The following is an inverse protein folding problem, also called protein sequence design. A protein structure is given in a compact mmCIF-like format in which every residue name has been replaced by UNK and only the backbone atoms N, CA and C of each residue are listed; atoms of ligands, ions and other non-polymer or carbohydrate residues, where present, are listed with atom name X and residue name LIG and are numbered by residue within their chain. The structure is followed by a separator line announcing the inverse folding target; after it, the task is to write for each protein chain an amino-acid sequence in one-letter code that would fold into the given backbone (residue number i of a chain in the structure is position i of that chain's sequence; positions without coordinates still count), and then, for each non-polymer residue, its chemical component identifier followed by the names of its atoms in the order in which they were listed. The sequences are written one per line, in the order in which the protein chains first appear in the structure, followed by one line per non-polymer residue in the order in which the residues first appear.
data_IF_950592786694
#
_entry.id   IF_950592786694
#
_cell.length_a   1.000
_cell.length_b   1.000
_cell.length_c   1.000
_cell.angle_alpha   90.00
_cell.angle_beta   90.00
_cell.angle_gamma   90.00
#
_symmetry.space_group_name_H-M   'P 1'
#
loop_
_entity.id
_entity.type
_entity.pdbx_description
1 polymer ?
#
# COMPACT_ATOMS: atom_id res chain seq x y z
N UNK A 1 49.90 -10.40 38.16
CA UNK A 1 50.04 -10.24 39.81
C UNK A 1 49.69 -8.35 40.51
N UNK A 2 48.77 -8.38 41.26
CA UNK A 2 48.82 -6.73 42.09
C UNK A 2 49.31 -5.55 41.42
N UNK A 3 48.46 -4.49 41.29
CA UNK A 3 48.65 -3.25 42.08
C UNK A 3 47.53 -2.63 42.73
N UNK A 4 47.22 -2.56 43.38
CA UNK A 4 46.10 -2.09 44.34
C UNK A 4 46.78 -0.96 44.86
N UNK A 5 46.44 0.01 44.97
CA UNK A 5 46.74 1.83 46.52
C UNK A 5 45.53 2.71 46.01
N UNK A 6 45.10 2.83 47.10
CA UNK A 6 43.58 3.70 47.25
C UNK A 6 44.35 5.15 48.13
N UNK A 7 43.62 6.17 48.37
CA UNK A 7 43.27 6.90 49.28
C UNK A 7 42.72 8.56 48.62
N UNK A 8 41.32 9.03 48.46
CA UNK A 8 40.45 9.64 49.73
C UNK A 8 41.33 10.84 49.79
N UNK A 9 40.60 12.11 49.24
CA UNK A 9 39.89 13.45 50.45
C UNK A 9 38.77 13.65 50.12
N UNK A 10 38.28 14.39 51.09
CA UNK A 10 36.69 14.83 51.24
C UNK A 10 37.43 16.71 51.48
N UNK A 11 36.22 17.12 51.63
CA UNK A 11 35.77 18.49 52.01
C UNK A 11 34.36 18.48 51.84
N UNK A 12 33.77 19.42 52.27
CA UNK A 12 31.91 19.66 52.48
C UNK A 12 31.69 21.14 53.05
N UNK A 13 31.47 22.33 52.64
CA UNK A 13 30.91 23.60 53.58
C UNK A 13 29.62 24.07 52.70
N UNK A 14 28.30 24.02 53.51
CA UNK A 14 27.55 25.15 53.99
C UNK A 14 28.02 26.13 53.50
N UNK A 15 26.40 27.50 53.29
CA UNK A 15 26.10 28.29 53.86
C UNK A 15 24.99 29.11 53.46
N UNK A 16 23.66 29.47 54.23
CA UNK A 16 22.24 29.49 54.35
C UNK A 16 22.00 31.15 54.80
N UNK A 17 21.09 31.48 54.54
CA UNK A 17 20.66 32.30 54.79
C UNK A 17 19.21 33.23 54.19
N UNK A 18 17.84 33.07 54.64
CA UNK A 18 17.17 34.40 54.79
C UNK A 18 16.54 34.99 54.00
N UNK A 19 15.40 35.22 53.54
CA UNK A 19 14.08 35.17 53.91
C UNK A 19 13.66 36.37 55.11
N UNK A 20 12.60 37.57 54.18
CA UNK A 20 11.96 38.11 54.59
C UNK A 20 10.89 39.02 53.60
N UNK A 21 9.07 38.73 53.88
CA UNK A 21 8.37 39.53 53.39
C UNK A 21 8.21 40.54 52.99
N UNK A 22 7.66 41.47 51.99
CA UNK A 22 6.02 42.24 52.26
C UNK A 22 5.28 41.76 51.05
N UNK A 23 3.76 41.11 52.09
CA UNK A 23 2.62 41.18 51.71
C UNK A 23 1.69 41.86 51.48
N UNK A 24 1.17 42.83 50.78
CA UNK A 24 -0.17 43.22 50.71
C UNK A 24 -1.25 42.96 49.48
N UNK A 25 -2.15 42.37 49.86
CA UNK A 25 -3.71 41.72 49.10
C UNK A 25 -4.54 43.45 48.95
N UNK A 26 -4.72 43.08 47.48
CA UNK A 26 -6.21 43.29 47.44
C UNK A 26 -7.01 42.46 45.91
N UNK A 27 -6.97 41.26 45.94
CA UNK A 27 -8.73 40.49 45.26
C UNK A 27 -9.73 41.34 44.89
N UNK A 28 -10.75 41.44 44.14
CA UNK A 28 -10.60 39.67 43.17
C UNK A 28 -11.64 39.65 41.87
N UNK A 29 -11.32 38.21 41.48
CA UNK A 29 -12.99 38.32 40.79
C UNK A 29 -12.59 36.87 39.79
N UNK A 30 -13.19 35.96 41.11
CA UNK A 30 -14.31 34.75 41.51
C UNK A 30 -14.17 33.35 40.48
N UNK A 31 -13.92 32.51 41.34
CA UNK A 31 -14.57 30.96 40.93
C UNK A 31 -14.03 30.04 40.04
N UNK A 32 -14.16 28.70 40.65
CA UNK A 32 -14.01 27.95 41.40
C UNK A 32 -13.11 26.41 40.93
N UNK A 33 -11.93 26.03 41.81
CA UNK A 33 -12.33 24.95 42.71
C UNK A 33 -12.45 23.51 42.10
N UNK A 34 -12.03 22.38 42.24
CA UNK A 34 -11.26 21.81 43.42
C UNK A 34 -10.49 20.50 42.20
N UNK A 35 -9.16 20.50 42.91
CA UNK A 35 -8.12 20.06 44.08
C UNK A 35 -7.09 19.00 43.89
N UNK A 36 -5.99 18.89 44.10
CA UNK A 36 -4.47 18.03 44.59
C UNK A 36 -4.91 17.84 45.64
N UNK A 37 -4.41 16.21 46.01
CA UNK A 37 -4.50 15.02 46.95
C UNK A 37 -3.59 13.99 46.36
N UNK A 38 -2.22 13.87 46.94
CA UNK A 38 -1.82 12.46 47.62
C UNK A 38 -1.35 11.40 47.27
N UNK A 39 -0.19 11.12 47.23
CA UNK A 39 0.63 9.84 47.21
C UNK A 39 -0.32 8.99 48.31
N UNK A 40 -0.62 7.74 47.50
CA UNK A 40 -0.57 6.67 48.00
C UNK A 40 -0.51 5.06 46.87
N UNK A 41 0.42 4.84 47.21
CA UNK A 41 0.50 3.06 47.10
C UNK A 41 -0.11 2.13 47.23
N UNK A 42 -0.70 1.23 46.48
CA UNK A 42 -1.20 -0.32 46.44
C UNK A 42 -2.85 -0.20 46.03
N UNK A 43 -3.10 -0.24 44.70
CA UNK A 43 -5.14 -1.04 44.98
C UNK A 43 -4.84 -0.92 42.86
N UNK A 44 -4.08 -2.17 42.35
CA UNK A 44 -4.20 -2.59 41.19
C UNK A 44 -5.76 -3.25 40.92
N UNK A 45 -6.45 -1.88 40.69
CA UNK A 45 -8.38 -1.71 40.38
C UNK A 45 -7.93 -2.15 38.99
N UNK A 46 -8.15 -3.00 38.07
CA UNK A 46 -8.29 -3.33 36.79
C UNK A 46 -9.51 -2.32 36.44
N UNK A 47 -9.25 -1.33 36.22
CA UNK A 47 -10.24 -0.43 35.45
C UNK A 47 -10.16 -1.09 34.22
N UNK A 48 -11.55 -1.20 33.31
CA UNK A 48 -11.86 -1.13 32.22
C UNK A 48 -12.00 0.25 31.71
N UNK A 49 -11.23 0.64 31.03
CA UNK A 49 -10.49 1.85 30.96
C UNK A 49 -11.18 1.74 29.01
N UNK A 50 -11.80 2.24 29.29
CA UNK A 50 -12.98 2.89 27.41
C UNK A 50 -11.54 2.62 26.55
N UNK A 51 -11.59 1.96 25.52
CA UNK A 51 -10.96 1.66 24.38
C UNK A 51 -10.24 3.42 23.94
N UNK A 52 -9.17 3.74 23.42
CA UNK A 52 -9.01 4.46 22.52
C UNK A 52 -9.01 4.58 21.37
N UNK A 53 -9.93 5.37 20.83
CA UNK A 53 -11.05 5.34 19.72
C UNK A 53 -11.05 6.73 19.03
N UNK A 54 -11.10 6.09 17.82
CA UNK A 54 -11.10 7.04 16.65
C UNK A 54 -12.05 6.91 15.28
N UNK A 55 -12.83 7.68 14.69
CA UNK A 55 -14.20 7.46 14.17
C UNK A 55 -14.03 8.61 12.43
N UNK A 56 -13.50 7.94 11.45
CA UNK A 56 -13.31 8.49 10.31
C UNK A 56 -14.77 8.57 9.73
N UNK A 57 -15.49 10.06 9.01
CA UNK A 57 -16.12 10.05 8.92
C UNK A 57 -16.51 10.87 7.18
N UNK A 58 -16.96 10.51 6.42
CA UNK A 58 -16.91 11.31 4.83
C UNK A 58 -18.00 12.48 4.85
N UNK A 59 -17.94 13.85 4.41
CA UNK A 59 -18.23 15.00 4.70
C UNK A 59 -19.77 14.26 3.92
N UNK A 60 -20.22 14.05 3.19
CA UNK A 60 -21.22 13.45 2.56
C UNK A 60 -21.67 12.19 2.68
N UNK A 61 -22.74 11.29 3.19
CA UNK A 61 -22.90 10.24 3.48
C UNK A 61 -23.79 9.81 2.12
N UNK A 62 -23.26 8.82 1.57
CA UNK A 62 -24.35 8.24 0.28
C UNK A 62 -25.29 7.39 1.03
N UNK A 63 -26.25 6.79 -0.20
CA UNK A 63 -27.06 5.90 0.53
C UNK A 63 -26.31 4.93 0.37
N UNK A 64 -26.08 4.00 0.88
CA UNK A 64 -25.14 2.77 1.19
C UNK A 64 -24.01 2.83 2.40
N UNK A 65 -23.31 3.57 2.61
CA UNK A 65 -22.69 3.73 3.60
C UNK A 65 -23.04 2.90 4.98
N UNK A 66 -22.10 2.20 5.69
CA UNK A 66 -22.05 1.69 6.71
C UNK A 66 -20.89 1.81 7.42
N UNK A 67 -20.63 1.93 8.60
CA UNK A 67 -20.03 1.76 9.81
C UNK A 67 -19.57 1.03 10.23
N UNK A 68 -18.19 0.22 10.43
CA UNK A 68 -17.77 -0.43 10.28
C UNK A 68 -16.56 -0.19 11.69
N UNK A 69 -16.50 -1.12 13.04
CA UNK A 69 -15.51 -0.95 13.77
C UNK A 69 -14.59 -1.99 13.86
N UNK A 70 -13.78 -1.45 14.05
CA UNK A 70 -12.18 -2.57 14.41
C UNK A 70 -11.47 -2.49 15.89
N UNK A 71 -11.37 -3.18 16.19
CA UNK A 71 -10.83 -3.46 17.56
C UNK A 71 -9.58 -4.37 17.80
N UNK A 72 -8.80 -3.63 18.17
CA UNK A 72 -7.56 -4.52 18.47
C UNK A 72 -6.43 -4.28 19.89
N UNK A 73 -5.99 -5.29 20.45
CA UNK A 73 -5.22 -4.60 21.44
C UNK A 73 -3.54 -4.49 21.41
N UNK A 74 -3.02 -3.70 22.01
CA UNK A 74 -1.39 -3.36 21.59
C UNK A 74 -0.76 -2.72 22.52
N UNK A 75 0.40 -2.97 23.29
CA UNK A 75 1.33 -2.87 24.31
C UNK A 75 0.34 -2.74 25.90
N UNK A 76 -0.49 -3.90 25.47
CA UNK A 76 -2.08 -3.70 26.74
C UNK A 76 -2.48 -2.92 27.03
N UNK A 77 -3.16 -2.53 25.51
CA UNK A 77 -3.97 -1.30 25.67
C UNK A 77 -5.25 -2.05 24.77
N UNK A 78 -6.41 -1.29 24.52
CA UNK A 78 -7.47 -1.43 23.78
C UNK A 78 -7.45 -0.29 23.02
N UNK A 79 -7.77 -0.36 21.44
CA UNK A 79 -8.00 0.40 20.37
C UNK A 79 -8.58 0.14 19.47
N UNK A 80 -9.30 0.99 19.26
CA UNK A 80 -10.42 1.26 17.86
C UNK A 80 -10.83 1.94 17.07
N UNK A 81 -10.67 1.57 15.54
CA UNK A 81 -10.62 2.30 14.44
C UNK A 81 -12.34 2.32 14.06
N UNK A 82 -13.17 3.31 13.62
CA UNK A 82 -14.57 3.41 13.33
C UNK A 82 -14.08 3.87 11.49
N UNK A 83 -14.39 3.15 10.71
CA UNK A 83 -14.64 3.28 9.15
C UNK A 83 -15.71 3.45 8.48
N UNK A 84 -15.96 4.70 7.93
CA UNK A 84 -17.26 4.88 6.99
C UNK A 84 -16.57 3.64 5.73
N UNK A 85 -17.61 2.61 5.08
CA UNK A 85 -17.54 1.95 4.02
C UNK A 85 -19.10 1.92 3.26
N UNK A 86 -18.67 1.95 2.11
CA UNK A 86 -19.63 1.90 1.04
C UNK A 86 -19.80 0.81 -0.22
N UNK A 87 -20.79 0.17 -0.08
CA UNK A 87 -21.36 -0.85 -0.50
C UNK A 87 -21.04 -0.71 -2.35
N UNK A 88 -21.16 0.71 -3.05
CA UNK A 88 -21.37 0.80 -3.84
C UNK A 88 -19.64 0.96 -4.48
N UNK A 89 -18.91 1.62 -3.64
CA UNK A 89 -17.36 1.33 -3.93
C UNK A 89 -17.06 0.09 -3.59
N UNK A 90 -17.31 -0.48 -2.75
CA UNK A 90 -16.99 -2.21 -3.14
C UNK A 90 -17.05 -2.88 -4.21
N UNK A 91 -18.58 -2.70 -4.70
CA UNK A 91 -18.81 -3.42 -5.69
C UNK A 91 -18.06 -2.66 -7.31
N UNK A 92 -17.49 -1.50 -6.86
CA UNK A 92 -16.83 -0.77 -8.19
C UNK A 92 -15.65 -1.81 -8.11
N UNK A 93 -14.87 -1.67 -6.53
CA UNK A 93 -13.76 -2.75 -6.62
C UNK A 93 -13.58 -3.82 -6.99
N UNK A 94 -14.79 -4.39 -7.04
CA UNK A 94 -15.11 -5.92 -7.34
C UNK A 94 -14.40 -6.33 -8.55
N UNK A 95 -15.25 -5.44 -9.44
CA UNK A 95 -15.48 -5.27 -11.06
C UNK A 95 -14.36 -4.48 -11.67
N UNK A 96 -13.03 -4.38 -10.93
CA UNK A 96 -11.74 -4.00 -11.49
C UNK A 96 -10.86 -5.40 -11.91
N UNK A 97 -10.44 -4.60 -12.85
CA UNK A 97 -9.05 -6.43 -13.42
C UNK A 97 -8.15 -6.10 -12.20
N UNK A 98 -8.07 -7.05 -11.92
CA UNK A 98 -6.61 -7.92 -11.06
C UNK A 98 -5.36 -8.58 -11.73
N UNK A 99 -5.38 -7.92 -13.16
CA UNK A 99 -4.49 -8.37 -14.17
C UNK A 99 -3.97 -6.96 -14.39
N UNK A 100 -2.96 -6.96 -12.48
CA UNK A 100 -2.19 -5.78 -12.54
C UNK A 100 -0.85 -6.53 -11.85
N UNK A 101 0.30 -5.42 -11.45
CA UNK A 101 1.27 -6.35 -10.68
C UNK A 101 0.92 -6.11 -8.93
N UNK A 102 1.20 -6.40 -7.80
CA UNK A 102 0.91 -5.94 -6.44
C UNK A 102 1.12 -4.61 -6.29
N UNK A 103 1.95 -3.74 -6.46
CA UNK A 103 2.62 -2.67 -6.15
C UNK A 103 1.34 -1.59 -6.40
N UNK A 104 0.49 -2.36 -7.21
CA UNK A 104 -0.90 -0.93 -8.20
C UNK A 104 -1.50 -1.45 -7.29
N UNK A 105 -1.62 -2.76 -6.35
CA UNK A 105 -3.10 -2.53 -5.74
C UNK A 105 -2.56 -1.75 -4.70
N UNK A 106 -1.15 -1.79 -3.97
CA UNK A 106 -0.88 -1.05 -2.94
C UNK A 106 -0.80 0.72 -2.89
N UNK A 107 -0.67 0.96 -4.21
CA UNK A 107 -0.68 2.50 -4.88
C UNK A 107 -1.80 2.80 -5.58
N UNK A 108 -3.00 2.10 -5.16
CA UNK A 108 -3.99 2.51 -6.06
C UNK A 108 -4.33 3.70 -5.42
N UNK A 109 -4.73 4.52 -7.01
CA UNK A 109 -5.40 6.15 -5.96
C UNK A 109 -6.88 6.22 -5.93
N UNK A 110 -7.58 5.22 -5.93
CA UNK A 110 -8.91 5.11 -5.55
C UNK A 110 -9.43 5.58 -4.18
N UNK A 111 -8.25 4.78 -3.21
CA UNK A 111 -8.66 4.83 -2.18
C UNK A 111 -7.14 5.58 -1.16
N UNK A 112 -6.61 6.18 -2.16
CA UNK A 112 -6.26 7.62 -1.54
C UNK A 112 -6.51 8.14 -0.18
N UNK A 113 -7.62 8.76 -0.45
CA UNK A 113 -8.50 9.08 0.47
C UNK A 113 -8.84 8.87 2.05
N UNK A 114 -8.81 7.37 2.04
CA UNK A 114 -9.32 6.32 2.90
C UNK A 114 -8.09 5.81 3.67
N UNK A 115 -6.90 5.64 3.11
CA UNK A 115 -5.61 5.23 3.41
C UNK A 115 -4.85 6.71 4.35
N UNK A 116 -4.80 7.43 3.49
CA UNK A 116 -5.25 9.13 4.36
C UNK A 116 -5.24 9.24 5.38
N UNK A 117 -6.69 8.97 5.39
CA UNK A 117 -7.48 8.99 6.94
C UNK A 117 -7.03 8.33 8.10
N UNK A 118 -7.04 7.04 7.42
CA UNK A 118 -6.52 6.18 8.62
C UNK A 118 -5.57 6.36 8.90
N UNK A 119 -4.24 6.59 8.50
CA UNK A 119 -3.07 6.75 8.46
C UNK A 119 -3.04 8.24 9.41
N UNK A 120 -3.54 9.13 9.12
CA UNK A 120 -3.96 10.31 10.27
C UNK A 120 -4.35 9.63 11.24
N UNK A 121 -5.52 8.83 11.35
CA UNK A 121 -6.07 8.85 12.78
C UNK A 121 -5.44 7.71 13.83
N UNK A 122 -4.57 6.65 12.86
CA UNK A 122 -3.72 6.03 13.93
C UNK A 122 -2.54 6.76 14.41
N UNK A 123 -1.64 7.58 13.65
CA UNK A 123 -0.65 8.42 14.09
C UNK A 123 -1.34 9.52 14.98
N UNK A 124 -2.84 10.11 15.21
CA UNK A 124 -3.41 10.80 16.48
C UNK A 124 -3.31 9.89 17.37
N UNK A 125 -3.79 8.51 17.64
CA UNK A 125 -4.35 8.09 18.44
C UNK A 125 -2.83 7.30 19.12
N UNK A 126 -1.67 6.96 17.99
CA UNK A 126 -0.39 6.88 19.24
C UNK A 126 0.32 8.11 19.70
N UNK A 127 0.08 9.43 19.29
CA UNK A 127 0.13 10.28 20.04
C UNK A 127 -0.87 10.71 20.80
N UNK A 128 -1.85 10.72 21.08
CA UNK A 128 -2.56 10.91 22.34
C UNK A 128 -2.03 10.29 23.41
N UNK A 129 -1.66 8.85 23.00
CA UNK A 129 -1.44 8.04 24.04
C UNK A 129 0.03 8.21 24.28
N UNK A 130 0.90 8.86 23.64
CA UNK A 130 2.23 9.12 24.02
C UNK A 130 3.00 8.14 23.79
N UNK A 131 3.12 6.85 22.47
CA UNK A 131 3.61 5.90 21.57
C UNK A 131 5.33 6.57 21.34
N UNK A 132 6.37 5.86 21.55
CA UNK A 132 7.38 6.32 20.99
C UNK A 132 7.43 6.48 19.44
N UNK A 133 8.25 7.55 18.98
CA UNK A 133 8.07 7.39 17.13
C UNK A 133 8.62 5.60 16.55
N UNK A 134 9.39 4.87 17.15
CA UNK A 134 9.87 3.52 17.20
C UNK A 134 8.64 2.72 17.05
N UNK A 135 7.46 2.39 17.96
CA UNK A 135 6.23 1.98 18.38
C UNK A 135 5.09 2.46 16.91
N UNK A 136 5.35 3.32 16.69
CA UNK A 136 4.35 3.59 15.70
C UNK A 136 4.30 2.69 13.93
N UNK A 137 4.95 2.21 13.88
CA UNK A 137 4.63 1.21 12.61
C UNK A 137 4.05 -0.18 13.37
N UNK A 138 4.41 -0.39 14.20
CA UNK A 138 4.23 -1.79 15.33
C UNK A 138 2.97 -1.40 15.66
N UNK A 139 2.60 -0.58 16.15
CA UNK A 139 1.37 -0.29 16.41
C UNK A 139 0.12 0.02 15.46
N UNK A 140 0.46 0.36 13.76
CA UNK A 140 -0.15 0.68 13.30
C UNK A 140 -0.22 -0.76 12.19
N UNK A 141 0.79 -1.34 12.34
CA UNK A 141 0.50 -2.91 11.97
C UNK A 141 -0.18 -3.84 12.79
N UNK A 142 -0.11 -3.81 13.92
CA UNK A 142 -0.85 -4.49 15.00
C UNK A 142 -2.30 -4.17 14.79
N UNK A 143 -2.96 -3.54 13.77
CA UNK A 143 -4.32 -2.92 13.38
C UNK A 143 -4.75 -3.69 12.31
N UNK A 144 -3.64 -4.15 11.44
CA UNK A 144 -4.08 -4.69 10.06
C UNK A 144 -4.04 -6.55 10.73
N UNK A 145 -3.02 -6.55 11.53
CA UNK A 145 -2.61 -8.37 12.53
C UNK A 145 -4.08 -8.27 13.10
N UNK A 146 -4.89 -7.84 12.89
CA UNK A 146 -6.17 -7.88 14.11
C UNK A 146 -7.52 -7.92 13.19
N UNK A 147 -7.23 -8.01 11.94
CA UNK A 147 -7.89 -8.49 10.63
C UNK A 147 -8.07 -9.87 10.61
N UNK A 148 -9.03 -10.53 10.20
CA UNK A 148 -9.83 -12.08 9.78
C UNK A 148 -8.40 -12.22 8.78
N UNK A 149 -7.89 -13.44 9.04
CA UNK A 149 -7.37 -14.66 8.19
C UNK A 149 -8.45 -14.88 7.12
N UNK A 150 -8.48 -14.75 6.19
CA UNK A 150 -9.48 -15.35 5.20
C UNK A 150 -8.72 -15.65 3.54
N UNK A 151 -8.41 -16.61 3.50
CA UNK A 151 -7.91 -17.24 2.19
C UNK A 151 -8.51 -17.18 1.18
N UNK A 152 -8.28 -16.35 0.03
CA UNK A 152 -9.10 -15.91 -1.16
C UNK A 152 -10.05 -17.70 -2.05
N UNK A 153 -9.57 -18.52 -1.78
CA UNK A 153 -10.60 -20.05 -2.60
C UNK A 153 -11.49 -20.05 -1.13
N UNK A 154 -11.87 -19.48 -0.09
CA UNK A 154 -12.52 -20.05 0.89
C UNK A 154 -13.86 -18.25 0.65
N UNK A 155 -12.76 -17.29 0.33
CA UNK A 155 -14.01 -16.27 0.26
C UNK A 155 -14.15 -15.94 -1.02
N UNK A 156 -13.49 -15.80 -2.52
CA UNK A 156 -13.23 -15.60 -3.81
C UNK A 156 -13.91 -16.77 -4.66
N UNK A 157 -13.39 -17.71 -4.13
CA UNK A 157 -13.65 -19.30 -4.85
C UNK A 157 -12.74 -19.34 -5.53
N UNK A 158 -11.29 -18.65 -6.05
CA UNK A 158 -10.18 -18.51 -6.84
C UNK A 158 -9.02 -18.49 -5.74
N UNK A 159 -7.78 -19.97 -6.47
CA UNK A 159 -6.97 -19.87 -5.68
C UNK A 159 -5.63 -18.51 -5.14
N UNK A 160 -5.84 -17.30 -6.49
CA UNK A 160 -5.55 -16.09 -6.43
C UNK A 160 -6.10 -14.95 -6.68
N UNK A 161 -6.64 -14.37 -5.76
CA UNK A 161 -7.60 -13.07 -5.83
C UNK A 161 -6.79 -11.94 -4.94
N UNK A 162 -6.20 -11.07 -5.27
CA UNK A 162 -5.53 -10.13 -4.72
C UNK A 162 -6.57 -9.06 -4.53
N UNK A 163 -7.07 -8.40 -3.58
CA UNK A 163 -7.87 -7.47 -3.10
C UNK A 163 -7.16 -6.01 -2.87
N UNK A 164 -7.98 -5.07 -2.79
CA UNK A 164 -7.24 -3.96 -2.73
C UNK A 164 -7.62 -3.25 -1.69
N UNK A 165 -6.76 -2.58 -0.58
CA UNK A 165 -6.40 -2.07 0.78
C UNK A 165 -8.18 -1.72 0.77
N UNK A 166 -8.90 -0.97 -0.36
CA UNK A 166 -10.46 -0.70 0.51
C UNK A 166 -11.25 -1.82 0.97
N UNK A 167 -10.97 -3.17 -0.65
CA UNK A 167 -11.83 -4.52 -0.50
C UNK A 167 -11.65 -5.24 0.78
N UNK A 168 -10.09 -5.33 1.53
CA UNK A 168 -9.42 -6.14 2.41
C UNK A 168 -10.15 -5.47 4.24
N UNK A 169 -10.78 -4.21 3.79
CA UNK A 169 -10.85 -3.29 4.67
C UNK A 169 -12.54 -3.53 5.07
N UNK A 170 -13.11 -3.55 3.87
CA UNK A 170 -14.39 -3.77 3.62
C UNK A 170 -14.82 -5.01 4.16
N UNK A 171 -14.39 -6.47 3.50
CA UNK A 171 -14.35 -8.05 4.16
C UNK A 171 -14.19 -7.65 5.77
N UNK A 172 -13.07 -7.37 6.03
CA UNK A 172 -12.69 -6.84 7.75
C UNK A 172 -11.40 -8.10 7.81
N UNK A 173 -10.84 -8.78 6.83
CA UNK A 173 -9.69 -9.83 6.57
C UNK A 173 -9.43 -10.16 4.93
N UNK A 174 -8.49 -10.83 4.99
CA UNK A 174 -7.97 -10.98 3.78
C UNK A 174 -6.75 -12.41 4.34
N UNK A 175 -5.81 -12.54 2.97
CA UNK A 175 -4.77 -13.60 3.05
C UNK A 175 -3.54 -12.55 3.39
N UNK A 176 -2.22 -13.34 3.39
CA UNK A 176 -0.89 -12.65 3.49
C UNK A 176 -0.26 -11.69 2.36
N UNK A 177 -1.07 -11.86 1.05
CA UNK A 177 -1.04 -10.23 0.43
C UNK A 177 -2.21 -9.17 0.48
N UNK A 178 -2.64 -9.62 0.82
CA UNK A 178 -3.96 -8.25 0.87
C UNK A 178 -3.98 -7.38 2.73
N UNK A 179 -3.34 -8.33 3.32
CA UNK A 179 -2.23 -7.83 5.02
C UNK A 179 -1.60 -6.89 4.39
N UNK A 180 -0.47 -7.52 3.52
CA UNK A 180 0.95 -6.98 3.12
C UNK A 180 0.57 -5.67 2.53
N UNK A 181 -0.48 -5.51 1.42
CA UNK A 181 -0.59 -4.85 0.40
C UNK A 181 -1.24 -3.39 1.08
N UNK A 182 -2.47 -3.86 2.20
CA UNK A 182 -2.97 -2.66 2.72
C UNK A 182 -2.07 -2.09 3.66
N UNK A 183 -0.73 -2.83 4.99
CA UNK A 183 0.19 -2.20 5.48
C UNK A 183 0.69 -0.94 4.64
N UNK A 184 1.33 -1.73 3.29
CA UNK A 184 2.44 -1.07 2.21
C UNK A 184 1.66 0.50 2.31
N UNK A 185 0.49 0.37 2.21
CA UNK A 185 -0.16 1.41 1.82
C UNK A 185 -0.40 2.78 2.69
N UNK A 186 -1.02 2.02 3.83
CA UNK A 186 -0.83 2.60 5.40
C UNK A 186 0.69 3.24 5.40
N UNK A 187 1.89 2.37 5.61
CA UNK A 187 2.54 2.96 5.78
C UNK A 187 3.77 4.18 4.96
N UNK A 188 3.73 3.97 4.05
CA UNK A 188 3.62 4.82 2.57
C UNK A 188 3.00 6.43 2.75
N UNK A 189 1.90 6.32 3.48
CA UNK A 189 1.09 7.55 3.73
C UNK A 189 1.65 8.13 4.76
N UNK A 190 1.72 7.08 5.83
CA UNK A 190 2.33 8.01 7.25
C UNK A 190 4.12 7.61 6.91
N UNK A 191 4.48 7.80 5.61
CA UNK A 191 5.78 8.47 5.57
C UNK A 191 7.35 7.52 5.38
N UNK A 192 6.38 6.21 6.23
CA UNK A 192 7.73 5.06 6.20
C UNK A 192 7.98 4.63 4.70
N UNK A 193 9.29 4.50 4.69
CA UNK A 193 9.75 3.96 3.10
C UNK A 193 9.94 2.32 3.26
N UNK A 194 8.46 1.94 2.52
CA UNK A 194 7.57 0.20 2.72
C UNK A 194 7.50 -0.01 1.57
N UNK A 195 7.88 -1.52 1.33
CA UNK A 195 7.83 -3.08 0.23
C UNK A 195 7.47 -3.87 0.51
N UNK A 196 7.30 -4.36 -0.63
CA UNK A 196 6.49 -5.68 -0.46
C UNK A 196 7.41 -7.05 -0.60
N UNK A 197 8.06 -7.65 0.05
CA UNK A 197 8.15 -8.93 0.20
C UNK A 197 7.71 -10.13 -0.36
N UNK A 198 7.80 -10.77 -1.50
CA UNK A 198 7.48 -11.70 -1.83
C UNK A 198 8.02 -13.02 -1.99
N UNK A 199 7.85 -14.13 -0.87
CA UNK A 199 8.62 -15.09 -0.91
C UNK A 199 7.06 -16.55 -1.72
N UNK A 200 8.06 -17.48 -2.02
CA UNK A 200 7.01 -18.84 -2.18
C UNK A 200 6.35 -19.07 -1.74
N UNK A 201 4.76 -18.98 -2.14
CA UNK A 201 3.18 -19.20 -1.47
C UNK A 201 2.95 -18.42 -0.35
N UNK A 202 3.77 -17.10 -0.03
CA UNK A 202 4.04 -16.15 1.00
C UNK A 202 4.17 -14.77 -0.01
N UNK A 203 3.39 -13.72 0.56
CA UNK A 203 3.96 -12.48 1.20
C UNK A 203 4.22 -11.90 2.32
N UNK A 204 4.95 -10.70 2.58
CA UNK A 204 4.66 -10.21 3.87
C UNK A 204 5.48 -8.43 3.79
N UNK A 205 5.45 -7.65 4.88
CA UNK A 205 5.98 -6.93 4.51
C UNK A 205 7.47 -6.44 5.00
N UNK A 206 8.40 -5.43 4.25
CA UNK A 206 9.04 -4.83 4.27
C UNK A 206 9.29 -3.38 4.53
N UNK A 207 10.05 -3.32 6.15
CA UNK A 207 10.43 -1.95 6.17
C UNK A 207 11.52 -1.06 6.44
N UNK A 208 11.80 -0.01 6.13
CA UNK A 208 13.49 0.42 6.51
C UNK A 208 13.41 1.23 7.58
N UNK A 209 14.72 0.60 8.60
CA UNK A 209 14.35 0.65 9.91
C UNK A 209 15.87 1.62 9.80
N UNK A 210 16.13 2.73 10.91
CA UNK A 210 17.56 3.13 10.94
C UNK A 210 18.65 2.41 11.29
N UNK A 211 20.07 2.38 11.18
CA UNK A 211 21.38 1.40 11.55
C UNK A 211 20.88 1.29 13.14
N UNK A 212 21.58 -0.29 13.33
CA UNK A 212 21.11 -0.59 14.31
C UNK A 212 20.00 -1.41 14.80
N UNK A 213 18.76 -1.28 14.17
CA UNK A 213 17.87 -2.48 14.19
C UNK A 213 17.99 -3.64 13.90
N UNK A 214 17.80 -4.79 14.63
CA UNK A 214 17.99 -6.48 14.81
C UNK A 214 17.10 -7.04 14.27
N UNK A 215 17.26 -8.18 13.56
CA UNK A 215 16.28 -9.30 12.90
C UNK A 215 16.63 -9.20 11.58
N UNK A 216 15.69 -9.95 11.11
CA UNK A 216 15.61 -10.48 9.21
C UNK A 216 15.31 -8.83 8.77
N UNK A 217 16.36 -8.70 7.74
CA UNK A 217 16.49 -8.05 6.88
C UNK A 217 16.65 -7.97 5.42
N UNK A 218 16.46 -7.33 4.38
CA UNK A 218 16.56 -7.81 2.85
C UNK A 218 17.28 -6.13 2.16
N UNK A 219 18.26 -6.45 1.76
CA UNK A 219 19.25 -5.35 0.90
C UNK A 219 18.07 -4.88 -0.59
N UNK A 220 17.78 -4.06 -0.75
CA UNK A 220 17.57 -2.93 -1.60
C UNK A 220 17.77 -2.15 -1.86
N UNK A 221 18.62 -1.59 -3.26
CA UNK A 221 19.29 -0.57 -3.39
C UNK A 221 19.73 0.44 -2.60
N UNK A 222 20.84 -0.41 -1.87
CA UNK A 222 21.63 0.16 -0.68
C UNK A 222 20.48 0.86 0.59
N UNK A 223 19.62 0.42 0.75
CA UNK A 223 18.78 0.19 2.29
C UNK A 223 18.10 -1.36 2.61
N UNK A 224 18.53 -1.34 3.95
CA UNK A 224 17.88 -2.58 5.30
C UNK A 224 16.47 -2.19 4.92
N UNK A 225 15.86 -3.16 4.36
CA UNK A 225 13.82 -3.87 4.66
C UNK A 225 13.97 -4.11 5.65
N UNK A 226 13.32 -4.60 7.25
CA UNK A 226 13.17 -5.37 7.76
C UNK A 226 11.91 -6.13 7.43
N UNK A 227 12.04 -7.45 7.58
CA UNK A 227 10.60 -8.33 7.63
C UNK A 227 9.36 -7.75 8.19
N UNK A 228 8.50 -7.76 8.50
CA UNK A 228 7.65 -7.53 9.54
C UNK A 228 5.70 -8.58 8.72
N UNK A 229 5.71 -9.56 9.52
CA UNK A 229 4.89 -10.19 9.29
C UNK A 229 3.31 -9.46 9.65
N UNK A 230 2.49 -9.69 8.72
CA UNK A 230 1.20 -8.98 8.83
C UNK A 230 0.01 -10.23 8.98
N UNK A 231 0.46 -10.63 8.49
CA UNK A 231 -0.64 -12.57 9.62
C UNK A 231 -0.27 -13.08 10.30
N UNK A 232 -1.93 -12.59 11.08
CA UNK A 232 -1.56 -13.42 12.45
C UNK A 232 -0.76 -12.35 13.90
N UNK A 233 -0.80 -12.39 15.03
CA UNK A 233 -0.75 -11.58 16.11
C UNK A 233 0.16 -11.63 16.37
N UNK A 234 1.08 -10.36 17.26
CA UNK A 234 2.23 -9.96 17.99
C UNK A 234 3.61 -9.63 17.04
N UNK A 235 3.91 -10.60 16.01
CA UNK A 235 4.78 -10.26 15.18
C UNK A 235 5.34 -8.77 15.10
N UNK A 236 6.90 -8.97 15.85
CA UNK A 236 7.66 -7.68 15.48
C UNK A 236 8.12 -7.20 14.23
N UNK A 237 9.07 -6.31 14.41
CA UNK A 237 9.69 -5.80 13.16
C UNK A 237 11.16 -6.83 13.62
N UNK A 238 11.55 -7.51 12.25
CA UNK A 238 12.70 -8.29 12.07
C UNK A 238 12.11 -9.80 12.39
N UNK A 239 11.15 -10.10 12.92
CA UNK A 239 10.84 -11.74 13.35
C UNK A 239 9.88 -11.99 12.29
N UNK A 240 10.20 -13.16 11.85
CA UNK A 240 10.40 -14.29 10.75
C UNK A 240 9.75 -15.49 10.95
N UNK A 241 8.36 -16.07 10.59
CA UNK A 241 8.05 -17.61 10.90
C UNK A 241 8.73 -18.40 10.55
N UNK A 242 9.26 -19.60 11.53
CA UNK A 242 10.59 -20.61 11.22
C UNK A 242 10.16 -21.01 9.68
N UNK A 243 9.08 -21.40 9.34
CA UNK A 243 8.88 -21.87 7.51
C UNK A 243 9.54 -21.24 6.51
N UNK A 244 9.40 -19.18 6.65
CA UNK A 244 9.44 -18.94 5.54
C UNK A 244 11.43 -18.12 6.33
N UNK A 245 12.21 -18.49 7.19
CA UNK A 245 13.06 -17.44 7.58
C UNK A 245 14.35 -18.19 6.71
N UNK A 246 14.14 -19.08 5.59
CA UNK A 246 14.88 -19.62 5.10
C UNK A 246 14.75 -19.49 3.32
N UNK A 247 13.99 -19.56 3.32
CA UNK A 247 12.97 -18.66 1.77
C UNK A 247 13.91 -17.57 1.38
N UNK A 248 13.65 -17.94 -0.26
CA UNK A 248 14.02 -16.92 -0.93
C UNK A 248 13.43 -15.75 -1.09
N UNK A 249 14.07 -14.43 -1.19
CA UNK A 249 12.72 -13.35 -0.74
C UNK A 249 12.74 -12.46 -2.18
N UNK A 250 11.56 -11.54 -3.11
CA UNK A 250 12.42 -11.07 -3.66
C UNK A 250 11.30 -9.54 -3.30
N UNK A 251 11.99 -8.68 -3.37
CA UNK A 251 12.37 -7.25 -2.99
C UNK A 251 11.34 -6.65 -3.77
N UNK A 252 9.80 -6.31 -3.83
CA UNK A 252 8.92 -5.53 -4.96
C UNK A 252 8.78 -4.14 -3.97
N UNK A 253 9.13 -3.25 -4.44
CA UNK A 253 9.06 -1.59 -4.50
C UNK A 253 7.86 -1.03 -4.63
N UNK A 254 7.30 -0.46 -3.58
CA UNK A 254 5.95 0.67 -4.13
C UNK A 254 6.17 1.63 -4.65
N UNK A 255 6.01 1.78 -5.95
CA UNK A 255 5.40 3.43 -5.99
C UNK A 255 4.77 3.84 -6.98
N UNK A 256 3.82 4.80 -7.33
CA UNK A 256 2.97 5.28 -8.38
C UNK A 256 3.51 4.98 -9.69
N UNK A 257 3.26 4.58 -10.45
CA UNK A 257 3.33 4.51 -12.32
C UNK A 257 1.85 4.00 -13.29
N UNK A 258 2.14 4.36 -14.72
CA UNK A 258 1.00 4.74 -15.82
C UNK A 258 1.57 2.68 -15.66
N UNK A 259 0.74 1.55 -16.06
CA UNK A 259 1.02 0.64 -16.53
C UNK A 259 -0.12 0.28 -17.58
N UNK A 260 -0.06 -0.46 -18.83
CA UNK A 260 -0.89 -0.32 -19.85
C UNK A 260 -1.34 -1.85 -19.97
N UNK A 261 -2.38 -2.67 -19.90
CA UNK A 261 -3.04 -3.58 -20.41
C UNK A 261 -3.25 -3.24 -22.06
N UNK A 262 -2.85 -4.74 -23.01
CA UNK A 262 -3.42 -3.91 -24.15
C UNK A 262 -4.13 -5.35 -24.75
N UNK A 263 -5.27 -5.45 -25.59
CA UNK A 263 -6.06 -6.54 -26.06
C UNK A 263 -6.30 -5.83 -27.79
N UNK A 264 -6.54 -6.84 -28.55
CA UNK A 264 -7.02 -6.48 -30.00
C UNK A 264 -7.45 -7.60 -30.20
N UNK A 265 -8.39 -7.20 -31.41
CA UNK A 265 -9.32 -8.37 -32.50
C UNK A 265 -8.94 -7.40 -33.97
N UNK A 266 -8.41 -8.12 -34.57
CA UNK A 266 -8.18 -8.72 -36.24
C UNK A 266 -9.25 -9.23 -37.01
N UNK A 267 -9.82 -8.22 -37.93
CA UNK A 267 -10.87 -9.17 -38.74
C UNK A 267 -9.89 -8.81 -40.04
N UNK A 268 -10.24 -9.29 -41.11
CA UNK A 268 -9.32 -10.01 -42.23
C UNK A 268 -10.11 -9.97 -43.97
N UNK A 269 -9.66 -9.32 -44.26
CA UNK A 269 -10.67 -9.45 -46.15
C UNK A 269 -9.30 -9.77 -46.94
N UNK A 270 -9.75 -10.12 -47.88
CA UNK A 270 -9.05 -10.82 -49.03
C UNK A 270 -9.33 -10.85 -50.38
N UNK A 271 -8.30 -10.22 -51.16
CA UNK A 271 -8.44 -10.38 -52.69
C UNK A 271 -7.23 -11.19 -53.51
N UNK A 272 -6.96 -11.76 -54.84
CA UNK A 272 -6.25 -12.30 -55.36
C UNK A 272 -4.79 -11.54 -55.58
N UNK A 273 -4.90 -10.38 -54.97
CA UNK A 273 -3.43 -9.26 -55.02
C UNK A 273 -3.50 -9.53 -53.69
N UNK A 274 -4.18 -8.68 -52.56
CA UNK A 274 -3.64 -8.10 -51.23
C UNK A 274 -5.05 -8.47 -50.57
N UNK A 275 -4.25 -8.79 -49.32
CA UNK A 275 -5.13 -8.81 -47.76
C UNK A 275 -5.11 -7.51 -47.40
N UNK A 276 -6.38 -6.92 -46.49
CA UNK A 276 -6.72 -5.58 -45.93
C UNK A 276 -7.10 -6.34 -44.37
N UNK A 277 -6.33 -5.40 -43.77
CA UNK A 277 -7.05 -5.80 -41.99
C UNK A 277 -7.23 -4.82 -41.52
N UNK A 278 -8.03 -5.00 -40.31
CA UNK A 278 -8.80 -3.68 -39.87
C UNK A 278 -8.35 -4.66 -38.08
N UNK A 279 -7.97 -3.65 -37.41
CA UNK A 279 -7.90 -3.97 -36.17
C UNK A 279 -8.69 -3.44 -35.10
N UNK A 280 -9.00 -3.78 -34.10
CA UNK A 280 -9.63 -2.69 -32.97
C UNK A 280 -8.66 -3.17 -31.97
N UNK A 281 -7.87 -2.20 -31.11
CA UNK A 281 -7.17 -1.92 -30.08
C UNK A 281 -8.26 -2.06 -29.26
N UNK A 282 -7.73 -2.17 -27.59
CA UNK A 282 -8.30 -2.05 -26.04
C UNK A 282 -7.14 -1.28 -25.59
N UNK A 283 -6.81 -0.05 -25.14
CA UNK A 283 -5.77 -0.14 -24.32
C UNK A 283 -6.70 0.49 -22.92
N UNK A 284 -6.08 0.01 -21.72
CA UNK A 284 -6.04 0.13 -20.18
C UNK A 284 -5.48 0.33 -19.77
N UNK A 285 -5.50 1.33 -18.96
CA UNK A 285 -4.30 1.86 -17.58
C UNK A 285 -4.54 1.50 -16.45
N UNK A 286 -4.15 0.68 -16.17
CA UNK A 286 -4.41 0.10 -14.86
C UNK A 286 -3.11 -0.12 -13.73
N UNK A 287 -2.47 1.18 -14.31
CA UNK A 287 -1.44 1.70 -13.49
C UNK A 287 -2.24 3.03 -11.98
N UNK A 288 -1.39 2.88 -11.20
CA UNK A 288 -1.82 4.33 -10.74
C UNK A 288 -1.36 6.04 -10.85
N UNK A 289 -0.99 5.85 -12.09
CA UNK A 289 -0.58 7.51 -13.00
C UNK A 289 -1.32 7.01 -14.10
N UNK A 290 -1.34 8.23 -14.07
CA UNK A 290 -1.86 8.20 -16.08
C UNK A 290 -0.63 8.02 -16.79
N UNK A 291 -0.70 7.75 -17.86
CA UNK A 291 0.03 7.50 -19.19
C UNK A 291 -0.02 8.87 -20.15
N UNK A 292 0.97 9.78 -19.99
CA UNK A 292 1.36 10.90 -20.77
C UNK A 292 1.74 10.43 -22.05
N UNK A 293 0.86 10.87 -22.77
CA UNK A 293 1.01 11.59 -24.44
C UNK A 293 1.40 9.94 -25.03
N UNK A 294 0.29 8.82 -24.55
CA UNK A 294 0.65 7.63 -24.86
C UNK A 294 0.47 7.42 -26.54
N UNK A 295 0.94 6.50 -27.01
CA UNK A 295 0.51 6.05 -28.83
C UNK A 295 0.18 4.65 -28.86
N UNK A 296 -0.22 4.42 -29.66
CA UNK A 296 -0.85 3.11 -29.78
C UNK A 296 0.12 2.90 -31.61
N UNK A 297 1.17 1.81 -31.63
CA UNK A 297 1.63 1.96 -33.16
C UNK A 297 1.31 -0.07 -33.33
N UNK A 298 1.01 0.37 -34.36
CA UNK A 298 0.07 -0.86 -35.30
C UNK A 298 1.27 -1.33 -36.30
N UNK A 299 1.49 -2.45 -36.69
CA UNK A 299 2.39 -2.87 -37.80
C UNK A 299 1.57 -4.51 -38.36
N UNK A 300 2.06 -4.46 -39.26
CA UNK A 300 1.77 -5.84 -40.64
C UNK A 300 2.70 -6.30 -40.74
N UNK A 301 3.89 -6.87 -39.33
CA UNK A 301 5.07 -7.30 -39.43
C UNK A 301 5.27 -9.09 -40.42
N UNK A 302 6.49 -8.75 -41.02
CA UNK A 302 6.66 -9.76 -42.01
C UNK A 302 7.45 -10.99 -41.09
N UNK A 303 7.53 -12.60 -41.48
CA UNK A 303 8.06 -13.63 -41.25
C UNK A 303 9.77 -13.62 -40.73
N UNK A 304 10.35 -12.14 -41.36
CA UNK A 304 11.90 -12.31 -40.50
C UNK A 304 11.94 -11.17 -39.37
N UNK A 305 10.86 -10.60 -38.88
CA UNK A 305 10.53 -9.99 -37.76
C UNK A 305 11.24 -8.54 -38.09
N UNK A 306 11.92 -7.98 -39.37
CA UNK A 306 12.15 -6.27 -39.20
C UNK A 306 11.31 -6.20 -39.85
N UNK A 307 11.48 -6.20 -41.55
CA UNK A 307 9.95 -5.69 -42.38
C UNK A 307 8.89 -5.73 -41.68
N UNK A 308 8.31 -4.75 -42.79
CA UNK A 308 6.41 -4.52 -42.06
C UNK A 308 6.00 -4.73 -43.34
N UNK A 309 5.08 -5.41 -43.49
CA UNK A 309 3.92 -4.81 -44.83
C UNK A 309 3.63 -3.37 -44.86
N UNK A 310 3.09 -3.25 -43.96
CA UNK A 310 1.99 -1.59 -43.13
C UNK A 310 2.40 -1.70 -41.80
N UNK A 311 1.97 -0.11 -41.70
CA UNK A 311 2.35 0.36 -40.38
C UNK A 311 0.97 1.61 -39.97
N UNK A 312 0.89 1.59 -39.05
CA UNK A 312 0.02 2.88 -38.56
C UNK A 312 0.32 3.19 -37.02
N UNK A 313 0.01 4.40 -36.80
CA UNK A 313 0.17 5.23 -35.36
C UNK A 313 -0.79 5.88 -35.18
N UNK A 314 -1.43 5.70 -33.61
CA UNK A 314 -2.38 6.70 -33.21
C UNK A 314 -1.69 8.30 -33.08
N UNK A 315 -2.82 9.24 -32.85
CA UNK A 315 -1.99 10.75 -32.24
C UNK A 315 -1.96 10.34 -30.69
N UNK A 316 -0.89 10.79 -30.11
CA UNK A 316 -0.91 10.92 -29.01
C UNK A 316 -2.44 11.31 -27.93
N UNK A 317 -2.44 10.41 -26.74
CA UNK A 317 -3.46 10.33 -25.91
C UNK A 317 -2.98 10.25 -24.37
N UNK A 318 -4.14 11.57 -23.32
CA UNK A 318 -3.45 10.92 -22.11
C UNK A 318 -4.62 9.69 -21.69
N UNK A 319 -4.14 8.99 -20.82
CA UNK A 319 -5.03 7.65 -20.30
C UNK A 319 -5.27 7.52 -18.74
N UNK A 320 -5.98 8.09 -17.82
CA UNK A 320 -6.07 8.33 -16.57
C UNK A 320 -5.86 6.71 -15.83
N UNK A 321 -5.94 6.45 -14.84
CA UNK A 321 -5.59 5.06 -14.06
C UNK A 321 -6.89 4.55 -14.65
N UNK A 322 -7.32 2.98 -14.54
CA UNK A 322 -8.77 2.43 -14.93
C UNK A 322 -9.50 3.19 -16.55
N UNK A 323 -9.33 4.31 -17.20
CA UNK A 323 -9.38 4.63 -18.38
C UNK A 323 -9.42 3.82 -19.64
N UNK A 324 -10.51 3.41 -20.10
CA UNK A 324 -9.97 2.50 -21.59
C UNK A 324 -10.11 3.29 -22.94
N UNK A 325 -9.28 3.52 -23.24
CA UNK A 325 -8.98 3.57 -24.85
C UNK A 325 -9.13 2.90 -25.82
N UNK A 326 -9.96 3.43 -26.73
CA UNK A 326 -10.41 2.36 -27.87
C UNK A 326 -9.91 2.99 -28.95
N UNK A 327 -9.06 1.76 -29.97
CA UNK A 327 -8.50 2.65 -31.09
C UNK A 327 -8.57 1.84 -32.26
N UNK A 328 -8.50 2.29 -33.31
CA UNK A 328 -9.48 1.33 -34.70
C UNK A 328 -8.23 1.53 -35.81
N UNK A 329 -6.82 0.66 -36.14
CA UNK A 329 -6.14 0.58 -37.46
C UNK A 329 -7.47 0.03 -38.87
N UNK A 330 -7.25 1.05 -39.35
CA UNK A 330 -7.79 0.35 -40.99
C UNK A 330 -6.94 0.67 -42.02
N UNK A 331 -7.58 -0.53 -42.81
CA UNK A 331 -7.00 -0.63 -43.98
C UNK A 331 -5.38 -0.96 -44.21
N UNK A 332 -5.14 -1.68 -43.82
CA UNK A 332 -3.64 -2.01 -43.66
C UNK A 332 -3.09 -3.27 -44.38
N UNK A 333 -2.19 -3.18 -44.99
CA UNK A 333 -2.16 -4.05 -46.26
C UNK A 333 -1.10 -5.23 -46.24
N UNK A 334 -1.47 -6.35 -46.71
CA UNK A 334 -0.39 -7.43 -47.03
C UNK A 334 -0.31 -7.87 -48.18
N UNK A 335 0.51 -8.31 -49.10
CA UNK A 335 0.98 -8.65 -50.30
C UNK A 335 -0.02 -10.61 -50.12
N UNK A 336 -0.78 -11.01 -51.24
CA UNK A 336 -1.29 -11.99 -51.21
C UNK A 336 -0.12 -12.89 -51.07
N UNK A 337 -0.20 -14.18 -50.22
CA UNK A 337 0.54 -15.66 -50.47
C UNK A 337 1.64 -14.97 -49.24
N UNK A 338 1.23 -13.95 -48.85
CA UNK A 338 2.48 -13.66 -47.57
C UNK A 338 2.27 -13.78 -46.01
N UNK A 339 3.24 -14.39 -45.64
CA UNK A 339 3.23 -14.33 -43.82
C UNK A 339 3.09 -13.00 -43.52
N UNK A 340 2.32 -12.66 -42.09
CA UNK A 340 2.29 -11.42 -41.31
C UNK A 340 1.96 -11.98 -40.28
N UNK A 341 2.23 -11.21 -39.39
CA UNK A 341 1.47 -11.03 -37.47
C UNK A 341 1.18 -9.46 -37.37
N UNK A 342 -0.19 -9.15 -36.79
CA UNK A 342 -0.31 -8.44 -36.25
C UNK A 342 0.48 -7.62 -34.67
N UNK A 343 1.42 -6.51 -34.81
CA UNK A 343 2.01 -6.38 -33.73
C UNK A 343 1.28 -5.00 -33.25
N UNK A 344 1.30 -4.98 -31.89
CA UNK A 344 0.38 -3.75 -31.43
C UNK A 344 1.77 -3.50 -30.41
N UNK A 345 1.92 -2.16 -30.26
CA UNK A 345 2.75 -1.68 -29.01
C UNK A 345 1.75 -0.23 -28.57
N UNK A 346 1.99 0.06 -27.47
CA UNK A 346 1.49 0.95 -26.80
C UNK A 346 3.17 1.79 -25.65
N UNK A 347 3.29 3.20 -26.12
CA UNK A 347 4.43 3.54 -25.44
C UNK A 347 3.77 4.93 -25.47
N UNK A 348 4.76 5.82 -24.51
CA UNK A 348 4.11 7.33 -23.71
C UNK A 348 5.52 7.57 -22.73
N UNK A 349 5.65 9.05 -22.59
CA UNK A 349 6.67 9.53 -21.97
C UNK A 349 7.00 9.08 -20.83
N UNK A 350 6.11 8.72 -19.85
CA UNK A 350 6.25 8.14 -18.73
C UNK A 350 6.01 6.59 -18.36
N UNK A 351 5.64 6.21 -19.73
CA UNK A 351 5.17 4.64 -20.00
C UNK A 351 6.23 3.96 -20.12
N UNK A 352 6.44 2.69 -19.77
CA UNK A 352 7.19 1.38 -20.03
C UNK A 352 6.75 1.01 -21.77
N UNK A 353 7.16 0.68 -22.42
CA UNK A 353 6.46 0.21 -23.68
C UNK A 353 6.08 -1.41 -23.57
N UNK A 354 5.07 -1.01 -23.84
CA UNK A 354 3.99 -2.89 -23.62
C UNK A 354 4.14 -3.28 -25.34
N UNK A 355 3.80 -4.50 -25.31
CA UNK A 355 3.43 -4.80 -26.82
C UNK A 355 2.52 -6.17 -26.97
N UNK A 356 2.24 -6.98 -27.93
CA UNK A 356 1.26 -7.95 -28.22
C UNK A 356 1.24 -8.12 -29.80
N UNK A 357 1.28 -9.21 -30.17
CA UNK A 357 1.25 -10.03 -30.85
C UNK A 357 0.14 -10.62 -31.59
N UNK A 358 -0.09 -11.34 -32.49
CA UNK A 358 -0.67 -12.18 -33.20
C UNK A 358 0.28 -13.25 -33.61
N UNK A 359 -0.90 -14.28 -33.19
CA UNK A 359 0.01 -15.56 -34.31
C UNK A 359 0.07 -15.32 -36.02
N UNK A 360 0.98 -16.14 -36.32
CA UNK A 360 0.94 -16.09 -37.38
C UNK A 360 -0.05 -16.63 -38.42
N UNK A 361 -0.71 -15.77 -39.43
CA UNK A 361 -0.96 -15.77 -40.46
C UNK A 361 -0.85 -15.86 -41.83
N UNK A 362 -1.45 -16.18 -42.92
CA UNK A 362 -1.75 -16.23 -44.36
C UNK A 362 -2.51 -15.93 -45.45
N UNK A 363 -2.67 -14.43 -45.68
CA UNK A 363 -3.46 -14.29 -46.67
C UNK A 363 -3.23 -14.56 -47.99
#
# INVERSE_FOLDING_TARGET
MKSLTALFYFFLLLSLAEFLLTWSNSEPSINSYIGDAGKSLIGVDIVNSEPYSASITEESTTPGTFFQTYSWDYEGCKWQLTLPLDNELYETYKSRTRNRDYDLFASDPYDDWLIKEIAEALLSLSKAHGLEERQIPEFCISFVQSLDYISDLESSGYDQYPRFPYETLYENGGDCEDTSILSVAILQEMGYDAVLLELPEHMALGIKCNTGYKGRSFEYEGSDYYYLETTGSDWQIGEVPEEYADQPVNVVPVYRRPTINLDFKAQCAYSKKEGVVDINITVRNVGSERAENATVYVALQAEDKLSLWDEIESSSITIEPDEVFNYTAKGLTVPAGKKFRVYVQASGENLVPENITSEWAMI
#
